data_IF_323441775624
#
_entry.id   IF_323441775624
#
_cell.length_a   1.000
_cell.length_b   1.000
_cell.length_c   1.000
_cell.angle_alpha   90.00
_cell.angle_beta   90.00
_cell.angle_gamma   90.00
#
_symmetry.space_group_name_H-M   'P 1'
#
loop_
_entity.id
_entity.type
_entity.pdbx_description
1 polymer ?
#
# COMPACT_ATOMS: atom_id res chain seq x y z
N UNK A 1 4.03 3.26 16.46
CA UNK A 1 3.85 2.54 15.16
C UNK A 1 2.44 2.29 14.86
N UNK A 2 2.27 1.59 16.22
CA UNK A 2 1.04 1.17 16.42
C UNK A 2 -0.23 1.56 17.10
N UNK A 3 -0.02 2.91 17.24
CA UNK A 3 -0.92 4.04 17.35
C UNK A 3 -1.20 5.14 16.58
N UNK A 4 -0.21 5.28 15.24
CA UNK A 4 -0.36 5.88 14.59
C UNK A 4 -0.94 5.34 12.91
N UNK A 5 -1.60 6.78 12.87
CA UNK A 5 -2.66 6.58 11.22
C UNK A 5 -1.59 6.68 10.23
N UNK A 6 -0.55 7.01 9.98
CA UNK A 6 0.13 7.37 9.21
C UNK A 6 1.51 7.20 9.31
N UNK A 7 2.76 6.73 9.06
CA UNK A 7 4.23 6.92 8.95
C UNK A 7 4.88 7.76 7.97
N UNK A 8 5.32 8.64 8.54
CA UNK A 8 6.03 9.37 7.81
C UNK A 8 7.29 8.89 7.75
N UNK A 9 8.03 8.11 6.92
CA UNK A 9 9.48 7.84 6.99
C UNK A 9 10.20 8.71 6.14
N UNK A 10 11.04 9.24 6.99
CA UNK A 10 12.02 10.20 6.43
C UNK A 10 13.73 9.69 6.22
N UNK A 11 14.00 9.61 5.02
CA UNK A 11 15.19 9.33 4.49
C UNK A 11 16.10 10.22 4.07
N UNK A 12 17.58 10.26 4.42
CA UNK A 12 18.48 11.25 3.96
C UNK A 12 18.70 10.53 2.49
N UNK A 13 18.56 11.70 1.37
CA UNK A 13 18.78 11.29 0.33
C UNK A 13 20.11 11.21 -0.17
N UNK A 14 20.71 12.42 0.75
CA UNK A 14 22.56 11.87 0.22
C UNK A 14 23.39 11.09 0.85
N UNK A 15 22.45 10.10 1.90
CA UNK A 15 22.91 8.94 2.14
C UNK A 15 22.51 7.47 1.15
N UNK A 16 21.62 7.71 0.59
CA UNK A 16 20.50 6.96 -0.04
C UNK A 16 19.90 5.88 0.47
N UNK A 17 19.57 4.81 0.31
CA UNK A 17 18.35 3.90 1.36
C UNK A 17 19.70 2.37 1.99
N UNK A 18 19.59 2.92 3.53
CA UNK A 18 20.33 2.04 3.74
C UNK A 18 19.73 0.65 4.28
N UNK A 19 20.51 -0.13 4.91
CA UNK A 19 20.07 -1.48 5.14
C UNK A 19 18.71 -1.20 6.69
N UNK A 20 19.35 -0.24 7.44
CA UNK A 20 18.18 0.06 8.14
C UNK A 20 17.43 0.17 8.66
N UNK A 21 17.07 1.42 7.11
CA UNK A 21 15.94 2.09 6.57
C UNK A 21 14.64 0.97 5.86
N UNK A 22 15.76 -0.27 4.98
CA UNK A 22 14.72 -1.30 4.92
C UNK A 22 13.73 -2.09 5.95
N UNK A 23 15.03 -2.08 6.69
CA UNK A 23 14.10 -2.95 8.30
C UNK A 23 13.12 -2.36 8.74
N UNK A 24 13.34 -0.96 9.02
CA UNK A 24 12.01 -0.10 9.18
C UNK A 24 10.80 -0.07 8.67
N UNK A 25 11.24 0.37 7.25
CA UNK A 25 10.03 0.34 6.34
C UNK A 25 9.56 -1.24 6.30
N UNK A 26 10.05 -2.32 5.93
CA UNK A 26 9.34 -3.42 6.95
C UNK A 26 8.57 -3.46 7.77
N UNK A 27 8.81 -3.02 8.71
CA UNK A 27 7.94 -2.99 9.97
C UNK A 27 6.91 -2.35 9.94
N UNK A 28 7.05 -1.01 9.21
CA UNK A 28 5.45 -0.15 9.35
C UNK A 28 4.76 -0.99 8.82
N UNK A 29 5.00 -1.68 7.30
CA UNK A 29 4.41 -2.24 6.50
C UNK A 29 3.58 -3.61 7.06
N UNK A 30 4.65 -4.99 7.87
CA UNK A 30 3.99 -5.47 8.50
C UNK A 30 3.17 -4.97 9.98
N UNK A 31 3.26 -3.88 10.10
CA UNK A 31 2.04 -3.47 11.54
C UNK A 31 0.78 -3.22 10.00
N UNK A 32 0.89 -2.98 9.05
CA UNK A 32 -0.46 -1.91 8.22
C UNK A 32 -0.62 -0.56 8.26
N UNK A 33 0.28 0.06 8.72
CA UNK A 33 0.62 1.58 8.75
C UNK A 33 0.67 1.97 7.74
N UNK A 34 -0.09 2.97 6.83
CA UNK A 34 0.36 3.88 5.63
C UNK A 34 1.42 4.72 5.72
N UNK A 35 2.02 4.27 4.85
CA UNK A 35 3.86 4.74 4.92
C UNK A 35 4.01 5.99 3.49
N UNK A 36 4.14 7.24 3.63
CA UNK A 36 4.85 8.36 3.00
C UNK A 36 6.21 8.44 3.10
N UNK A 37 7.14 8.03 2.09
CA UNK A 37 8.41 8.22 1.98
C UNK A 37 8.51 9.66 1.55
N UNK A 38 9.89 10.03 2.77
CA UNK A 38 9.77 11.88 2.52
C UNK A 38 11.66 11.23 2.33
N UNK A 39 12.28 11.49 1.00
CA UNK A 39 13.48 12.12 0.52
C UNK A 39 13.81 13.37 0.90
N UNK A 40 14.58 13.60 2.61
CA UNK A 40 15.10 14.58 3.02
C UNK A 40 16.21 15.12 2.34
N UNK A 41 16.57 16.43 2.24
CA UNK A 41 17.99 16.98 1.96
C UNK A 41 18.24 17.18 0.34
N UNK A 42 16.91 16.77 -0.35
CA UNK A 42 16.99 16.67 -1.83
C UNK A 42 17.45 18.05 -2.72
N UNK A 43 17.66 19.30 -1.88
CA UNK A 43 18.52 19.89 -2.74
C UNK A 43 19.97 20.31 -2.74
N UNK A 44 20.53 18.89 -1.63
CA UNK A 44 22.27 18.73 -1.97
C UNK A 44 22.15 18.03 -3.12
N UNK A 45 21.34 17.70 -3.57
CA UNK A 45 21.65 16.66 -5.05
C UNK A 45 21.18 17.15 -5.91
N UNK A 46 22.45 17.57 -6.75
CA UNK A 46 22.47 19.19 -7.99
C UNK A 46 22.48 17.89 -9.00
N UNK A 47 23.28 16.69 -9.30
CA UNK A 47 23.13 16.05 -10.52
C UNK A 47 22.35 15.08 -10.96
N UNK A 48 21.64 15.06 -12.16
CA UNK A 48 20.62 14.56 -12.21
C UNK A 48 20.51 13.08 -12.53
N UNK A 49 21.45 12.52 -12.97
CA UNK A 49 22.22 10.97 -13.04
C UNK A 49 22.19 10.55 -11.62
N UNK A 50 22.21 10.97 -10.60
CA UNK A 50 22.24 10.71 -9.15
C UNK A 50 20.88 10.81 -8.69
N UNK A 51 19.99 11.87 -8.93
CA UNK A 51 18.55 12.02 -8.92
C UNK A 51 17.71 10.63 -9.16
N UNK A 52 17.93 10.35 -10.44
CA UNK A 52 17.53 9.16 -11.30
C UNK A 52 18.22 7.83 -10.32
N UNK A 53 19.51 7.54 -10.35
CA UNK A 53 19.78 6.88 -9.24
C UNK A 53 19.01 6.63 -7.77
N UNK A 54 19.02 7.19 -7.46
CA UNK A 54 17.97 7.70 -5.90
C UNK A 54 16.73 6.83 -5.89
N UNK A 55 16.14 7.57 -7.08
CA UNK A 55 14.56 7.32 -7.56
C UNK A 55 14.26 5.56 -7.87
N UNK A 56 15.39 5.01 -8.58
CA UNK A 56 15.59 3.90 -8.88
C UNK A 56 15.79 2.82 -7.56
N UNK A 57 16.49 3.53 -6.76
CA UNK A 57 17.19 2.78 -5.32
C UNK A 57 15.99 2.60 -4.39
N UNK A 58 15.05 3.64 -4.58
CA UNK A 58 13.77 3.49 -3.51
C UNK A 58 13.01 2.48 -4.05
N UNK A 59 12.65 2.49 -5.52
CA UNK A 59 11.53 1.28 -6.36
C UNK A 59 12.51 0.02 -6.04
N UNK A 60 13.74 0.07 -6.27
CA UNK A 60 14.35 -1.76 -6.07
C UNK A 60 14.24 -1.98 -4.41
N UNK A 61 14.77 -1.14 -3.26
CA UNK A 61 15.17 -1.32 -2.16
C UNK A 61 13.81 -1.58 -1.01
N UNK A 62 12.64 -0.76 -1.59
CA UNK A 62 11.49 -1.06 -1.10
C UNK A 62 10.24 -1.00 -1.55
N UNK A 63 10.64 -2.00 -2.86
CA UNK A 63 9.45 -2.24 -3.80
C UNK A 63 8.41 -3.18 -3.07
N UNK A 64 8.74 -3.24 -1.51
CA UNK A 64 7.28 -4.06 -1.21
C UNK A 64 6.21 -3.01 -0.76
N UNK A 65 6.40 -1.92 -0.54
CA UNK A 65 5.74 -0.71 -0.51
C UNK A 65 6.13 0.51 -1.45
N UNK A 66 6.32 -0.52 -2.76
CA UNK A 66 6.02 0.59 -4.12
C UNK A 66 5.00 1.33 -4.33
N UNK A 67 4.07 1.59 -3.99
CA UNK A 67 2.62 1.97 -4.02
C UNK A 67 2.80 3.16 -3.20
N UNK A 68 4.02 3.21 -2.74
CA UNK A 68 3.93 4.81 -1.49
C UNK A 68 4.28 5.61 -2.35
N UNK A 69 3.43 6.96 -1.80
CA UNK A 69 3.94 8.21 -1.97
C UNK A 69 5.33 8.86 -1.61
N UNK A 70 6.16 9.12 -2.68
CA UNK A 70 7.80 9.87 -2.65
C UNK A 70 7.79 11.40 -3.11
N UNK A 71 7.74 11.89 -1.83
CA UNK A 71 8.31 13.27 -1.35
C UNK A 71 9.28 13.25 -1.65
N UNK A 72 9.92 14.50 -2.32
CA UNK A 72 11.26 14.83 -2.58
C UNK A 72 11.25 16.44 -1.96
N UNK A 73 11.98 16.51 -0.59
CA UNK A 73 11.97 17.76 0.37
C UNK A 73 12.86 18.14 0.48
N UNK A 74 13.08 19.12 1.68
CA UNK A 74 14.31 19.87 2.29
C UNK A 74 13.49 20.78 3.22
N UNK A 75 13.69 20.00 4.50
CA UNK A 75 13.16 20.73 5.77
C UNK A 75 13.50 21.83 6.31
N UNK A 76 15.38 22.06 5.33
CA UNK A 76 15.81 23.06 5.72
C UNK A 76 15.16 24.52 5.29
N UNK A 77 14.95 24.58 4.30
CA UNK A 77 14.40 25.39 3.20
C UNK A 77 13.28 25.13 3.28
N UNK A 78 11.94 23.79 3.87
CA UNK A 78 11.02 24.25 3.66
C UNK A 78 10.31 23.61 1.77
N UNK A 79 11.40 23.55 1.22
CA UNK A 79 10.83 22.93 -0.35
C UNK A 79 9.95 22.13 -0.30
N UNK A 80 8.78 21.73 -1.07
CA UNK A 80 8.18 20.49 -1.04
C UNK A 80 7.45 19.99 0.01
N UNK A 81 7.63 20.88 1.20
CA UNK A 81 6.66 19.88 2.48
C UNK A 81 5.57 20.32 2.40
N UNK A 82 4.74 21.20 1.91
CA UNK A 82 3.79 21.49 1.53
C UNK A 82 2.84 20.64 0.83
N UNK A 83 3.58 19.52 -0.12
CA UNK A 83 3.08 18.93 -0.59
C UNK A 83 2.25 17.56 0.53
N UNK A 84 2.84 17.45 1.49
CA UNK A 84 2.51 16.43 2.75
C UNK A 84 1.12 16.73 3.24
N UNK A 85 0.80 17.41 2.99
CA UNK A 85 -0.99 17.77 3.71
C UNK A 85 -1.77 17.18 3.02
N UNK A 86 -1.82 17.29 1.51
CA UNK A 86 -2.78 16.65 0.61
C UNK A 86 -2.76 15.40 0.69
N UNK A 87 -1.15 14.63 0.62
CA UNK A 87 -0.74 13.35 0.81
C UNK A 87 -1.47 12.99 1.84
N UNK A 88 -1.38 13.36 3.45
CA UNK A 88 -1.58 13.07 4.26
C UNK A 88 -3.19 12.75 4.36
N UNK A 89 -3.97 13.85 4.00
CA UNK A 89 -5.06 13.68 3.87
C UNK A 89 -5.91 12.51 3.44
N UNK A 90 -5.39 12.70 2.23
CA UNK A 90 -5.61 11.31 1.01
C UNK A 90 -5.26 10.15 1.55
N UNK A 91 -4.59 9.86 2.02
CA UNK A 91 -3.76 8.20 2.76
C UNK A 91 -4.90 7.86 4.23
N UNK A 92 -4.59 9.12 5.16
CA UNK A 92 -5.74 8.72 6.64
C UNK A 92 -7.28 8.98 6.20
N UNK A 93 -7.77 9.48 4.82
CA UNK A 93 -9.45 9.22 4.06
C UNK A 93 -9.19 7.78 3.72
N UNK A 94 -8.40 7.39 2.83
CA UNK A 94 -8.30 5.98 2.43
C UNK A 94 -7.91 4.67 3.31
N UNK A 95 -7.67 5.10 4.22
CA UNK A 95 -7.26 4.22 5.78
C UNK A 95 -8.71 3.91 6.23
N UNK A 96 -9.44 5.03 7.09
CA UNK A 96 -10.26 5.03 7.69
C UNK A 96 -11.52 4.26 6.91
N UNK A 97 -11.24 4.31 5.31
CA UNK A 97 -12.66 3.94 4.66
C UNK A 97 -13.43 2.69 4.60
N UNK A 98 -14.50 2.61 4.76
CA UNK A 98 -15.64 2.18 4.71
C UNK A 98 -16.39 1.31 3.57
N UNK A 99 -15.83 0.52 2.90
CA UNK A 99 -16.36 -0.23 1.69
C UNK A 99 -17.43 -0.88 2.30
N UNK A 100 -19.06 -0.71 1.57
CA UNK A 100 -20.00 -1.38 1.43
C UNK A 100 -20.12 -2.57 0.97
N UNK A 101 -20.34 -3.67 2.45
CA UNK A 101 -20.48 -5.54 1.49
C UNK A 101 -21.01 -5.42 0.10
N UNK A 102 -21.86 -4.78 -0.50
CA UNK A 102 -22.51 -5.05 -1.61
C UNK A 102 -21.56 -4.20 -2.64
N UNK A 103 -20.66 -3.47 -2.79
CA UNK A 103 -19.72 -3.08 -3.82
C UNK A 103 -18.16 -3.84 -3.59
N UNK A 104 -17.91 -4.34 -2.66
CA UNK A 104 -17.20 -5.15 -2.79
C UNK A 104 -17.47 -6.66 -3.09
N UNK A 105 -18.25 -7.33 -3.00
CA UNK A 105 -19.38 -7.91 -3.92
C UNK A 105 -18.99 -7.68 -5.38
N UNK A 106 -19.62 -6.74 -5.57
CA UNK A 106 -19.40 -6.50 -6.92
C UNK A 106 -18.22 -6.55 -7.76
N UNK A 107 -17.08 -6.10 -6.93
CA UNK A 107 -15.84 -5.88 -7.55
C UNK A 107 -15.40 -7.30 -7.64
N UNK A 108 -15.29 -8.34 -6.23
CA UNK A 108 -14.81 -9.68 -7.05
C UNK A 108 -15.40 -10.67 -7.45
N UNK A 109 -17.04 -10.15 -7.98
CA UNK A 109 -17.74 -11.08 -8.93
C UNK A 109 -17.21 -10.78 -10.50
N UNK A 110 -17.01 -9.03 -10.45
CA UNK A 110 -16.22 -8.73 -11.77
C UNK A 110 -15.25 -9.35 -12.55
N UNK A 111 -14.14 -9.14 -11.18
CA UNK A 111 -13.16 -9.61 -11.09
C UNK A 111 -12.65 -11.18 -11.90
N UNK A 112 -13.65 -11.96 -11.00
CA UNK A 112 -13.58 -13.63 -10.81
C UNK A 112 -13.94 -13.94 -12.34
N UNK A 113 -15.14 -13.11 -13.31
CA UNK A 113 -15.61 -12.83 -14.20
C UNK A 113 -14.52 -12.91 -15.13
N UNK A 114 -13.71 -11.79 -15.19
CA UNK A 114 -12.37 -11.72 -16.27
C UNK A 114 -11.58 -12.73 -16.09
N UNK A 115 -10.95 -13.03 -15.13
CA UNK A 115 -10.21 -14.45 -14.73
C UNK A 115 -10.44 -14.64 -13.77
N UNK A 116 -11.29 -16.33 -14.14
CA UNK A 116 -11.64 -17.16 -12.87
C UNK A 116 -10.41 -17.93 -12.40
N UNK A 117 -10.57 -18.31 -11.31
CA UNK A 117 -9.31 -19.14 -10.35
C UNK A 117 -9.37 -20.44 -11.37
N UNK A 118 -8.21 -21.27 -10.89
CA UNK A 118 -8.05 -22.54 -12.15
C UNK A 118 -8.50 -23.50 -10.43
N UNK A 119 -9.47 -24.57 -11.73
CA UNK A 119 -9.40 -25.81 -10.56
C UNK A 119 -11.40 -25.78 -10.00
N UNK A 120 -11.75 -24.87 -10.34
CA UNK A 120 -13.27 -24.01 -9.88
C UNK A 120 -12.98 -23.28 -8.42
N UNK A 121 -11.81 -23.16 -7.78
CA UNK A 121 -11.83 -22.16 -6.62
C UNK A 121 -12.67 -20.66 -6.92
N UNK A 122 -13.16 -20.32 -6.03
CA UNK A 122 -14.22 -19.15 -6.18
C UNK A 122 -14.21 -19.03 -5.12
N UNK A 123 -14.32 -17.32 -4.76
CA UNK A 123 -14.73 -16.21 -3.49
C UNK A 123 -16.31 -16.22 -3.79
N UNK A 124 -16.71 -16.59 -2.79
CA UNK A 124 -18.52 -16.86 -2.52
C UNK A 124 -18.93 -15.99 -2.58
N UNK A 125 -18.60 -14.87 -1.26
CA UNK A 125 -19.07 -13.87 -0.71
C UNK A 125 -17.45 -13.61 0.20
N UNK A 126 -17.26 -11.75 -0.06
CA UNK A 126 -16.00 -11.11 0.53
C UNK A 126 -17.03 -9.48 1.31
N UNK A 127 -16.34 -9.13 2.26
CA UNK A 127 -17.02 -8.20 3.28
C UNK A 127 -15.26 -7.47 3.57
N UNK A 128 -15.55 -6.21 4.05
CA UNK A 128 -14.82 -5.41 4.51
C UNK A 128 -14.71 -5.67 6.69
N UNK A 129 -13.64 -6.34 6.81
CA UNK A 129 -14.25 -6.59 8.35
C UNK A 129 -13.60 -5.76 9.21
N UNK A 130 -12.38 -5.06 8.93
CA UNK A 130 -12.04 -3.84 9.55
C UNK A 130 -11.58 -2.63 8.65
N UNK A 131 -11.23 -1.40 9.33
CA UNK A 131 -10.75 -0.53 8.24
C UNK A 131 -9.07 0.08 8.98
N UNK A 132 -8.60 -0.43 10.03
CA UNK A 132 -7.47 0.18 10.16
C UNK A 132 -6.65 -1.15 10.88
N UNK A 133 -5.70 -1.52 9.67
CA UNK A 133 -6.12 -1.69 7.88
C UNK A 133 -7.04 -1.67 6.95
N UNK A 134 -7.23 -1.98 6.54
CA UNK A 134 -8.65 -1.99 5.06
C UNK A 134 -8.37 -3.45 5.26
N UNK A 135 -9.40 -4.38 5.95
CA UNK A 135 -8.70 -6.05 5.89
C UNK A 135 -10.31 -6.25 5.38
N UNK A 136 -9.89 -7.02 4.51
CA UNK A 136 -11.30 -7.58 3.37
C UNK A 136 -11.05 -9.25 3.61
N UNK A 137 -12.49 -9.87 4.04
CA UNK A 137 -12.34 -11.13 4.39
C UNK A 137 -12.40 -11.81 3.25
N UNK A 138 -12.27 -12.43 2.26
CA UNK A 138 -12.74 -13.61 1.52
C UNK A 138 -13.13 -14.99 1.88
N UNK A 139 -14.88 -15.12 1.79
CA UNK A 139 -15.02 -16.41 2.03
C UNK A 139 -15.09 -17.34 0.74
N UNK A 140 -14.23 -18.56 0.68
CA UNK A 140 -13.87 -18.92 -0.37
C UNK A 140 -14.44 -20.72 -0.54
N UNK A 141 -14.64 -20.81 -1.64
CA UNK A 141 -15.28 -22.64 -1.48
C UNK A 141 -14.17 -23.36 -1.26
N UNK A 142 -12.67 -23.03 -2.31
CA UNK A 142 -11.86 -24.08 -2.20
C UNK A 142 -10.30 -22.79 -1.70
N UNK A 143 -9.12 -23.70 -1.25
CA UNK A 143 -7.72 -22.80 -1.47
C UNK A 143 -7.99 -22.11 -3.12
N UNK A 144 -7.61 -20.46 -2.99
CA UNK A 144 -6.84 -20.52 -3.56
C UNK A 144 -5.39 -19.60 -3.79
N UNK A 145 -4.79 -20.02 -4.88
CA UNK A 145 -3.41 -19.88 -4.94
C UNK A 145 -3.03 -18.09 -4.54
N UNK A 146 -1.36 -18.31 -4.03
CA UNK A 146 -1.13 -16.49 -3.67
C UNK A 146 -1.22 -15.72 -4.80
N UNK A 147 -0.84 -16.65 -6.26
CA UNK A 147 -0.93 -15.26 -7.12
C UNK A 147 -2.23 -14.85 -7.69
N UNK A 148 -3.45 -15.32 -7.33
CA UNK A 148 -4.82 -15.62 -7.84
C UNK A 148 -5.26 -14.47 -6.53
N UNK A 149 -4.62 -14.32 -5.07
CA UNK A 149 -4.81 -13.59 -4.19
C UNK A 149 -4.51 -11.93 -4.53
N UNK A 150 -3.15 -12.23 -4.96
CA UNK A 150 -2.56 -10.76 -5.17
C UNK A 150 -3.50 -10.11 -6.39
N UNK A 151 -3.90 -11.11 -7.31
CA UNK A 151 -4.87 -10.66 -8.30
C UNK A 151 -6.21 -9.71 -7.72
N UNK A 152 -6.77 -10.08 -7.09
CA UNK A 152 -7.70 -9.99 -6.20
C UNK A 152 -7.66 -8.68 -5.33
N UNK A 153 -6.83 -8.65 -4.76
CA UNK A 153 -5.78 -7.67 -3.87
C UNK A 153 -6.22 -6.23 -4.90
N UNK A 154 -5.45 -6.58 -6.02
CA UNK A 154 -5.13 -5.55 -6.86
C UNK A 154 -6.56 -4.71 -7.43
N UNK A 155 -6.98 -5.83 -7.86
CA UNK A 155 -8.53 -5.37 -8.55
C UNK A 155 -9.23 -4.48 -6.73
N UNK A 156 -9.43 -5.12 -5.75
CA UNK A 156 -9.94 -4.21 -4.85
C UNK A 156 -9.16 -2.66 -4.69
N UNK A 157 -7.87 -2.69 -5.04
CA UNK A 157 -7.60 -1.74 -4.66
C UNK A 157 -7.48 -0.50 -5.61
N UNK A 158 -7.40 -1.18 -7.23
CA UNK A 158 -8.09 -0.06 -8.00
C UNK A 158 -9.33 0.28 -8.32
N UNK A 159 -10.36 -0.55 -8.16
CA UNK A 159 -11.60 -0.75 -7.93
C UNK A 159 -11.83 0.67 -6.87
N UNK A 160 -11.44 0.61 -5.68
CA UNK A 160 -11.64 1.40 -4.67
C UNK A 160 -10.75 2.67 -4.53
N UNK A 161 -9.80 2.97 -5.27
CA UNK A 161 -8.25 3.77 -5.43
C UNK A 161 -7.84 3.82 -4.18
N UNK A 162 -7.23 3.13 -3.28
CA UNK A 162 -6.84 2.48 -2.15
C UNK A 162 -5.54 2.91 -2.18
N UNK A 163 -5.10 3.82 -3.61
CA UNK A 163 -3.77 4.29 -3.92
C UNK A 163 -2.44 3.45 -2.82
N UNK A 164 -1.82 3.49 -2.52
CA UNK A 164 -0.53 3.68 -1.34
C UNK A 164 -1.31 2.24 -0.06
N UNK A 165 -2.28 2.84 -0.02
CA UNK A 165 -2.99 2.07 1.71
C UNK A 165 -2.81 0.74 2.00
N UNK A 166 -2.25 -0.04 2.64
CA UNK A 166 -1.77 -0.97 2.66
C UNK A 166 -2.88 -2.00 3.19
N UNK A 167 -3.46 -2.74 2.08
CA UNK A 167 -4.24 -3.83 2.12
C UNK A 167 -4.21 -5.18 2.89
N UNK A 168 -4.90 -5.37 3.50
CA UNK A 168 -5.18 -7.05 4.06
C UNK A 168 -6.25 -8.08 3.65
N UNK A 169 -5.35 -9.23 3.08
CA UNK A 169 -6.13 -10.11 2.56
C UNK A 169 -6.57 -11.01 3.59
N UNK A 170 -7.58 -11.24 4.21
CA UNK A 170 -7.91 -12.53 5.12
C UNK A 170 -8.78 -13.35 4.09
N UNK A 171 -7.88 -14.42 4.31
CA UNK A 171 -9.12 -16.04 3.54
C UNK A 171 -9.46 -17.32 5.05
N UNK A 172 -10.94 -17.27 4.64
CA UNK A 172 -11.47 -17.74 5.27
C UNK A 172 -12.40 -19.26 4.28
N UNK A 173 -11.63 -20.58 4.46
CA UNK A 173 -12.45 -21.73 3.82
C UNK A 173 -14.08 -21.76 4.70
N UNK A 174 -14.88 -21.42 4.05
CA UNK A 174 -16.58 -22.03 4.19
C UNK A 174 -16.59 -23.24 5.35
N UNK A 175 -16.37 -22.51 6.58
CA UNK A 175 -16.60 -24.18 7.44
C UNK A 175 -18.48 -24.32 6.71
N UNK A 176 -18.89 -25.50 6.53
CA UNK A 176 -20.14 -25.53 6.82
C UNK A 176 -21.06 -25.63 7.57
#
# INVERSE_FOLDING_TARGET
VDGSDIALFVIDATQGITAQDQRLAERIDAAGCPIVIMLNKWELIEDAEERERIDLEVKRKLYFVDDAPVLKVSALTGKGVHKLRPVLQEAILQYHRRIPTRDVNRVIADAQQRQPAGGGAKVMYALQGATDPPTFTLFVNRELPHTYLRYLERSIREAFNFGSTPLKLRVRKRSD
#
